data_IF_471692586044
#
_entry.id   IF_471692586044
#
_cell.length_a   1.000
_cell.length_b   1.000
_cell.length_c   1.000
_cell.angle_alpha   90.00
_cell.angle_beta   90.00
_cell.angle_gamma   90.00
#
_symmetry.space_group_name_H-M   'P 1'
#
loop_
_entity.id
_entity.type
_entity.pdbx_description
1 polymer ?
#
# COMPACT_ATOMS: atom_id res chain seq x y z
N UNK A 1 13.38 0.19 9.19
CA UNK A 1 12.49 0.04 7.77
C UNK A 1 12.59 -1.69 7.32
N UNK A 2 11.73 -2.00 8.13
CA UNK A 2 11.86 -3.50 8.06
C UNK A 2 11.02 -4.55 6.62
N UNK A 3 12.11 -5.02 6.46
CA UNK A 3 11.78 -6.03 5.09
C UNK A 3 11.89 -7.67 5.22
N UNK A 4 10.67 -7.84 5.13
CA UNK A 4 10.20 -9.48 5.75
C UNK A 4 10.54 -10.53 3.94
N UNK A 5 11.07 -11.45 4.45
CA UNK A 5 11.36 -12.58 3.49
C UNK A 5 9.88 -12.73 2.63
N UNK A 6 9.46 -12.79 1.63
CA UNK A 6 8.32 -12.57 0.87
C UNK A 6 8.21 -11.26 0.20
N UNK A 7 8.46 -10.12 0.60
CA UNK A 7 8.09 -8.29 0.85
C UNK A 7 8.59 -8.39 -1.25
N UNK A 8 7.62 -7.59 -1.86
CA UNK A 8 7.92 -7.25 -3.00
C UNK A 8 8.99 -6.09 -3.13
N UNK A 9 9.98 -5.80 -3.78
CA UNK A 9 10.80 -4.92 -4.10
C UNK A 9 11.32 -4.40 -5.54
N UNK A 10 11.03 -2.75 -5.36
CA UNK A 10 11.76 -2.43 -6.58
C UNK A 10 12.98 -2.38 -6.60
N UNK A 11 13.95 -2.66 -7.58
CA UNK A 11 14.91 -2.57 -8.21
C UNK A 11 15.46 -1.86 -9.02
N UNK A 12 16.16 -0.68 -8.89
CA UNK A 12 16.62 0.82 -9.73
C UNK A 12 18.24 0.97 -10.00
N UNK A 13 18.75 1.22 -10.91
CA UNK A 13 19.83 1.75 -11.03
C UNK A 13 20.03 3.38 -10.95
N UNK A 14 20.69 4.06 -9.94
CA UNK A 14 20.84 4.93 -9.69
C UNK A 14 21.94 5.53 -9.62
N UNK A 15 22.73 6.51 -10.03
CA UNK A 15 24.54 6.99 -9.92
C UNK A 15 25.53 5.81 -9.69
N UNK A 16 24.93 4.71 -10.80
CA UNK A 16 26.11 3.32 -10.62
C UNK A 16 25.79 2.42 -9.43
N UNK A 17 25.14 2.61 -8.55
CA UNK A 17 24.25 1.69 -7.60
C UNK A 17 22.88 1.11 -7.71
N UNK A 18 23.14 0.39 -7.32
CA UNK A 18 21.98 -0.48 -7.41
C UNK A 18 21.38 -0.32 -5.69
N UNK A 19 19.80 0.15 -6.50
CA UNK A 19 19.00 0.84 -5.10
C UNK A 19 17.99 -0.32 -5.13
N UNK A 20 17.25 -0.94 -3.58
CA UNK A 20 16.66 -1.75 -3.52
C UNK A 20 15.93 -1.00 -2.01
N UNK A 21 14.27 -0.91 -2.72
CA UNK A 21 13.37 -0.23 -1.88
C UNK A 21 11.96 -1.24 -2.00
N UNK A 22 11.38 -0.87 -0.72
CA UNK A 22 10.10 -1.04 -0.80
C UNK A 22 9.31 -1.34 -1.50
N UNK A 23 8.61 -2.06 -2.60
CA UNK A 23 7.40 -1.76 -3.58
C UNK A 23 6.12 -1.62 -2.56
N UNK A 24 6.24 -0.04 -2.65
CA UNK A 24 4.74 0.30 -1.89
C UNK A 24 4.16 0.95 -3.25
N UNK A 25 2.82 0.40 -3.18
CA UNK A 25 1.92 1.05 -4.15
C UNK A 25 1.12 3.04 -3.45
N UNK A 26 1.22 3.33 -4.72
CA UNK A 26 0.98 5.00 -4.63
C UNK A 26 -0.75 5.28 -4.40
N UNK A 27 -0.91 6.43 -3.75
CA UNK A 27 -2.13 5.94 -3.38
C UNK A 27 -3.16 6.24 -5.09
N UNK A 28 -2.82 7.27 -5.56
CA UNK A 28 -2.93 7.31 -7.51
C UNK A 28 -3.39 5.30 -8.09
N UNK A 29 -2.31 4.77 -7.41
CA UNK A 29 -2.54 3.15 -8.02
C UNK A 29 -3.67 2.50 -7.08
N UNK A 30 -3.35 2.84 -6.23
CA UNK A 30 -4.88 2.13 -4.83
C UNK A 30 -5.99 2.59 -5.56
N UNK A 31 -6.20 3.83 -5.08
CA UNK A 31 -7.37 4.50 -5.82
C UNK A 31 -7.95 4.01 -7.56
N UNK A 32 -7.34 4.17 -8.11
CA UNK A 32 -7.55 3.13 -9.43
C UNK A 32 -8.21 1.68 -9.40
N UNK A 33 -7.33 0.95 -8.60
CA UNK A 33 -8.44 -0.49 -8.33
C UNK A 33 -9.87 -0.49 -7.91
N UNK A 34 -10.52 0.58 -7.24
CA UNK A 34 -11.55 0.62 -7.05
C UNK A 34 -12.36 0.76 -7.86
N UNK A 35 -13.65 -0.42 -7.98
CA UNK A 35 -14.45 -0.45 -8.90
C UNK A 35 -15.42 -0.54 -8.19
N UNK A 36 -16.69 -0.29 -8.84
CA UNK A 36 -18.14 -0.39 -8.46
C UNK A 36 -18.77 -1.41 -7.54
N UNK A 37 -18.11 -2.66 -8.21
CA UNK A 37 -18.43 -4.01 -7.44
C UNK A 37 -17.42 -3.95 -6.51
N UNK A 38 -16.65 -3.52 -6.25
CA UNK A 38 -15.55 -3.58 -5.16
C UNK A 38 -15.70 -2.82 -3.87
N UNK A 39 -16.19 -1.53 -4.10
CA UNK A 39 -16.54 -0.64 -2.85
C UNK A 39 -17.15 -1.01 -2.14
N UNK A 40 -16.81 -0.93 -1.05
CA UNK A 40 -17.22 -1.51 0.38
C UNK A 40 -18.11 -0.43 0.72
N UNK A 41 -19.11 -0.81 1.57
CA UNK A 41 -20.19 0.19 2.34
C UNK A 41 -19.21 0.65 3.40
N UNK A 42 -19.60 1.56 4.12
CA UNK A 42 -19.53 1.86 5.31
C UNK A 42 -19.75 1.07 5.88
N UNK A 43 -18.57 0.78 7.36
CA UNK A 43 -18.54 -0.41 8.23
C UNK A 43 -18.85 0.37 9.49
N UNK A 44 -20.11 0.39 9.98
CA UNK A 44 -20.03 1.62 11.64
C UNK A 44 -19.62 0.67 12.56
N UNK A 45 -18.43 0.42 13.22
CA UNK A 45 -18.80 -0.41 14.48
C UNK A 45 -19.07 0.31 15.87
N UNK A 46 -19.49 0.00 16.31
CA UNK A 46 -20.05 0.39 18.03
C UNK A 46 -19.20 0.88 18.89
N UNK A 47 -18.09 0.05 18.88
CA UNK A 47 -16.22 0.15 19.19
C UNK A 47 -15.94 1.65 18.56
N UNK A 48 -16.05 2.34 19.49
CA UNK A 48 -14.99 3.75 19.63
C UNK A 48 -13.77 3.70 19.77
N UNK A 49 -12.75 4.36 19.39
CA UNK A 49 -11.38 4.60 19.32
C UNK A 49 -10.53 3.55 18.36
N UNK A 50 -11.26 3.74 17.32
CA UNK A 50 -10.78 2.60 15.91
C UNK A 50 -11.24 3.10 14.65
N UNK A 51 -11.85 4.20 14.96
CA UNK A 51 -12.32 4.86 13.62
C UNK A 51 -10.63 5.33 12.73
N UNK A 52 -10.54 5.24 11.49
CA UNK A 52 -9.51 5.17 10.61
C UNK A 52 -9.36 7.19 10.62
N UNK A 53 -8.49 7.55 11.24
CA UNK A 53 -7.88 9.04 11.11
C UNK A 53 -7.66 9.08 9.97
#
# INVERSE_FOLDING_TARGET
>A
MDMAVGDKVEVKVFNQQIIIEPAKPTLAQLLSQITDENRHDEVITETMGNELL
#
